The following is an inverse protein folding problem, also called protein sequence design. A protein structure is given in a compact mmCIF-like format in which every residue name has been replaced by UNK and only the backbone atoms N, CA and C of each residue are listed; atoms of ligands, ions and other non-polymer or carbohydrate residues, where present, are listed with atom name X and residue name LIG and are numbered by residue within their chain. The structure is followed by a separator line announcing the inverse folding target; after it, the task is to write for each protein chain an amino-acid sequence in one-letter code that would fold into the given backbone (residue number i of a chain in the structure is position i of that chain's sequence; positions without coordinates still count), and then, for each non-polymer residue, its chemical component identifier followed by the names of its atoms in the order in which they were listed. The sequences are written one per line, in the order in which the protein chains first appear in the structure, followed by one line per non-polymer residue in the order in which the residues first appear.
data_IF_418424950177
#
_entry.id   IF_418424950177
#
_cell.length_a   1.000
_cell.length_b   1.000
_cell.length_c   1.000
_cell.angle_alpha   90.00
_cell.angle_beta   90.00
_cell.angle_gamma   90.00
#
_symmetry.space_group_name_H-M   'P 1'
#
loop_
_entity.id
_entity.type
_entity.pdbx_description
1 polymer ?
#
# COMPACT_ATOMS: atom_id res chain seq x y z
N UNK A 1 4.67 1.20 11.31
CA UNK A 1 4.44 1.41 10.27
C UNK A 1 5.27 0.78 9.04
N UNK A 2 6.92 0.73 9.16
CA UNK A 2 7.25 -0.55 8.36
C UNK A 2 7.71 -1.73 9.29
N UNK A 3 7.81 -2.07 10.36
CA UNK A 3 8.34 -3.08 11.38
C UNK A 3 6.76 -3.65 11.35
N UNK A 4 5.49 -2.91 11.45
CA UNK A 4 4.31 -3.79 11.41
C UNK A 4 3.76 -4.36 10.14
N UNK A 5 4.53 -3.73 8.78
CA UNK A 5 4.47 -4.34 7.71
C UNK A 5 5.15 -5.63 7.32
N UNK A 6 6.66 -5.80 8.21
CA UNK A 6 7.82 -7.05 8.37
C UNK A 6 6.93 -7.85 9.44
N UNK A 7 5.73 -7.76 10.05
CA UNK A 7 5.77 -8.44 11.46
C UNK A 7 4.12 -8.83 10.60
N UNK A 8 3.60 -8.50 9.80
CA UNK A 8 2.55 -9.01 8.84
C UNK A 8 2.87 -10.33 7.87
N UNK A 9 4.24 -9.61 7.41
CA UNK A 9 5.20 -10.81 6.22
C UNK A 9 5.48 -11.98 7.27
N UNK A 10 6.39 -11.41 8.15
CA UNK A 10 6.56 -13.01 8.93
C UNK A 10 5.82 -13.64 9.11
N UNK A 11 4.20 -13.22 9.69
CA UNK A 11 3.25 -14.56 9.52
C UNK A 11 2.98 -14.94 7.89
N UNK A 12 3.31 -14.65 7.01
CA UNK A 12 2.65 -15.25 5.97
C UNK A 12 3.88 -16.35 5.35
N UNK A 13 4.10 -16.91 4.61
CA UNK A 13 4.46 -18.24 3.83
C UNK A 13 6.18 -17.68 3.87
N UNK A 14 7.12 -18.52 5.05
CA UNK A 14 8.41 -18.63 5.07
C UNK A 14 9.20 -18.75 3.43
N UNK A 15 8.59 -19.17 2.53
CA UNK A 15 8.86 -19.30 1.13
C UNK A 15 8.70 -18.25 0.23
N UNK A 16 8.12 -17.34 0.53
CA UNK A 16 8.16 -16.26 -0.04
C UNK A 16 9.16 -15.20 -0.24
N UNK A 17 9.32 -14.48 -1.07
CA UNK A 17 10.33 -13.79 -1.46
C UNK A 17 10.14 -12.17 -2.19
N UNK A 18 9.42 -11.70 -0.98
CA UNK A 18 8.56 -10.69 -0.85
C UNK A 18 9.65 -9.52 -1.71
N UNK A 19 8.50 -8.51 -2.60
CA UNK A 19 9.61 -7.26 -3.57
C UNK A 19 8.43 -6.39 -3.08
N UNK A 20 9.42 -4.86 -2.48
CA UNK A 20 8.63 -3.58 -2.12
C UNK A 20 9.16 -2.41 -3.48
N UNK A 21 8.16 -1.99 -4.17
CA UNK A 21 8.54 -1.17 -5.06
C UNK A 21 8.26 0.21 -4.23
N UNK A 22 8.99 0.70 -4.36
CA UNK A 22 8.89 2.36 -4.15
C UNK A 22 9.62 3.37 -4.92
N UNK A 23 8.93 4.86 -4.60
CA UNK A 23 10.47 5.75 -5.57
C UNK A 23 11.56 6.10 -4.89
N UNK A 24 12.18 6.75 -5.41
CA UNK A 24 13.66 7.80 -4.96
C UNK A 24 13.70 8.63 -4.25
N UNK A 25 12.43 8.61 -3.04
CA UNK A 25 12.59 9.34 -2.15
C UNK A 25 13.31 9.45 -1.27
N UNK A 26 13.94 10.47 -0.36
CA UNK A 26 15.15 10.37 0.12
C UNK A 26 14.89 9.25 1.45
N UNK A 27 14.25 9.37 1.94
CA UNK A 27 13.46 8.23 3.28
C UNK A 27 13.94 6.46 2.81
N UNK A 28 13.12 6.47 1.65
CA UNK A 28 13.74 5.02 0.97
C UNK A 28 14.59 4.59 0.65
N UNK A 29 15.67 6.10 0.61
CA UNK A 29 17.30 5.38 -0.25
C UNK A 29 18.00 5.52 1.13
N UNK A 30 17.82 5.60 3.03
CA UNK A 30 18.27 5.78 3.67
C UNK A 30 18.86 4.63 3.58
N UNK A 31 20.04 4.03 4.65
CA UNK A 31 20.86 3.34 5.29
C UNK A 31 20.08 2.19 5.71
N UNK A 32 19.56 3.10 6.80
CA UNK A 32 19.02 2.39 7.82
C UNK A 32 17.57 1.33 7.19
N UNK A 33 16.77 2.11 6.62
CA UNK A 33 15.58 1.30 5.56
C UNK A 33 15.87 0.52 4.73
N UNK A 34 17.42 0.30 4.30
CA UNK A 34 17.59 -0.70 3.32
C UNK A 34 18.29 -1.67 4.08
N UNK A 35 18.74 -1.22 4.79
CA UNK A 35 19.36 -2.83 6.02
C UNK A 35 18.14 -3.69 6.59
N UNK A 36 17.20 -2.97 6.98
CA UNK A 36 15.73 -3.22 7.60
C UNK A 36 15.22 -3.77 6.55
N UNK A 37 15.24 -3.81 5.52
CA UNK A 37 14.35 -4.34 4.49
C UNK A 37 15.54 -5.30 4.11
N UNK A 38 16.84 -5.72 4.05
CA UNK A 38 17.92 -6.88 3.73
C UNK A 38 17.42 -7.36 4.90
N UNK A 39 18.10 -7.33 5.90
CA UNK A 39 17.67 -8.11 6.75
C UNK A 39 16.46 -8.81 7.01
N UNK A 40 15.52 -8.17 7.02
CA UNK A 40 14.26 -9.13 6.46
C UNK A 40 13.66 -10.11 5.31
N UNK A 41 15.03 -10.02 4.13
CA UNK A 41 14.52 -11.08 2.91
C UNK A 41 14.10 -10.07 2.48
N UNK A 42 13.82 -8.87 2.14
CA UNK A 42 12.52 -8.61 1.35
C UNK A 42 14.19 -7.80 0.15
N UNK A 43 13.12 -8.18 -1.04
CA UNK A 43 13.97 -7.11 -2.17
C UNK A 43 13.17 -5.87 -2.27
N UNK A 44 13.98 -4.45 -2.59
CA UNK A 44 14.24 -3.38 -2.77
C UNK A 44 14.26 -3.15 -4.12
N UNK A 45 13.02 -2.89 -4.66
CA UNK A 45 12.64 -2.23 -5.57
C UNK A 45 12.77 -1.09 -6.16
N UNK A 46 13.49 0.19 -6.62
CA UNK A 46 13.53 1.44 -6.76
C UNK A 46 13.46 1.69 -8.32
N UNK A 47 12.48 2.58 -9.13
CA UNK A 47 11.99 2.42 -10.33
C UNK A 47 13.44 3.31 -10.86
N UNK A 48 13.74 3.10 -12.23
CA UNK A 48 14.64 4.10 -13.20
C UNK A 48 14.14 5.27 -12.73
N UNK A 49 15.29 6.22 -12.98
CA UNK A 49 14.66 7.46 -13.22
C UNK A 49 14.20 7.81 -14.35
N UNK A 50 12.63 8.48 -14.56
CA UNK A 50 12.21 8.53 -15.73
C UNK A 50 11.14 6.98 -16.23
N UNK A 51 11.03 6.17 -15.37
CA UNK A 51 10.39 5.45 -15.36
C UNK A 51 9.12 4.78 -13.96
N UNK A 52 8.53 5.12 -14.24
CA UNK A 52 6.95 5.45 -13.41
C UNK A 52 5.91 4.24 -13.11
N UNK A 53 6.21 3.25 -13.73
CA UNK A 53 5.72 1.97 -13.64
C UNK A 53 5.05 1.19 -12.39
N UNK A 54 6.08 1.33 -12.02
CA UNK A 54 6.26 0.41 -10.61
C UNK A 54 5.27 1.22 -9.72
N UNK A 55 5.27 2.74 -9.69
CA UNK A 55 5.14 3.34 -8.64
C UNK A 55 3.59 3.88 -8.74
N UNK A 56 3.06 3.73 -10.36
CA UNK A 56 2.06 4.14 -10.67
C UNK A 56 0.86 3.77 -9.66
N UNK A 57 0.96 2.58 -9.30
CA UNK A 57 0.00 1.99 -8.41
C UNK A 57 -0.43 2.41 -7.25
N UNK A 58 0.86 2.87 -6.47
CA UNK A 58 0.58 3.32 -5.24
C UNK A 58 0.68 4.78 -5.43
N UNK A 59 0.82 5.89 -6.27
CA UNK A 59 0.61 6.94 -6.58
C UNK A 59 -0.94 7.15 -6.84
N UNK A 60 -1.28 6.50 -7.90
CA UNK A 60 -2.74 6.02 -7.71
C UNK A 60 -3.95 5.68 -6.77
N UNK A 61 -3.52 5.32 -6.09
CA UNK A 61 -4.10 5.01 -4.59
C UNK A 61 -3.89 6.61 -3.79
N UNK A 62 -2.72 7.16 -3.16
CA UNK A 62 -2.82 8.19 -2.75
C UNK A 62 -3.60 9.42 -3.04
N UNK A 63 -3.61 9.48 -4.77
CA UNK A 63 -4.24 10.87 -5.41
C UNK A 63 -5.42 10.02 -5.22
N UNK A 64 -5.94 9.38 -5.51
CA UNK A 64 -7.44 8.90 -5.02
C UNK A 64 -7.97 9.18 -3.36
N UNK A 65 -6.94 9.04 -2.75
CA UNK A 65 -6.97 9.14 -1.13
C UNK A 65 -7.27 9.82 -0.92
N UNK A 66 -6.33 11.58 -1.30
CA UNK A 66 -6.05 12.33 -1.28
C UNK A 66 -7.46 13.60 -1.45
N UNK A 67 -7.91 12.90 -2.91
CA UNK A 67 -9.26 13.89 -3.73
C UNK A 67 -10.54 13.30 -2.87
N UNK A 68 -10.62 12.09 -2.18
CA UNK A 68 -11.79 11.01 -1.47
C UNK A 68 -11.77 11.87 -0.03
N UNK A 69 -10.46 12.54 0.68
CA UNK A 69 -10.67 12.61 1.89
C UNK A 69 -11.07 14.19 2.49
N UNK A 70 -10.10 14.82 1.11
CA UNK A 70 -9.59 16.15 1.26
C UNK A 70 -10.32 16.87 0.47
N UNK A 71 -11.33 16.41 0.48
CA UNK A 71 -12.39 17.40 -0.36
C UNK A 71 -13.01 18.81 0.29
N UNK A 72 -13.25 20.12 -0.90
CA UNK A 72 -13.57 21.23 -0.60
C UNK A 72 -12.84 22.38 0.84
N UNK A 73 -13.43 21.16 1.84
CA UNK A 73 -13.45 22.08 3.40
C UNK A 73 -13.04 20.82 4.51
N UNK A 74 -12.73 19.56 3.96
CA UNK A 74 -12.01 19.13 5.19
C UNK A 74 -11.23 19.41 5.78
N UNK A 75 -11.44 19.47 7.46
CA UNK A 75 -10.62 20.00 8.57
C UNK A 75 -9.99 19.32 8.91
N UNK A 76 -8.95 18.45 9.53
CA UNK A 76 -8.92 17.80 10.95
C UNK A 76 -8.62 18.86 11.84
N UNK A 77 -8.68 18.45 13.14
CA UNK A 77 -8.71 18.64 14.72
C UNK A 77 -7.52 18.38 15.21
N UNK A 78 -7.31 17.52 15.06
CA UNK A 78 -6.01 16.45 15.40
C UNK A 78 -5.24 15.73 14.23
N UNK A 79 -4.01 15.20 14.76
CA UNK A 79 -3.17 14.28 13.82
C UNK A 79 -4.15 12.93 14.22
N UNK A 80 -4.91 12.54 15.71
CA UNK A 80 -5.09 11.27 15.81
C UNK A 80 -6.50 10.92 15.11
N UNK A 81 -7.23 12.04 14.52
CA UNK A 81 -8.97 12.85 14.17
C UNK A 81 -8.33 12.02 12.68
N UNK A 82 -7.22 12.77 11.86
CA UNK A 82 -6.82 12.66 10.55
C UNK A 82 -6.41 10.58 10.43
N UNK A 83 -5.70 10.11 11.37
CA UNK A 83 -5.12 8.75 11.05
C UNK A 83 -6.13 7.94 11.64
N UNK A 84 -7.50 8.22 11.92
CA UNK A 84 -8.51 7.82 12.20
C UNK A 84 -9.21 7.48 10.74
N UNK A 85 -9.39 8.82 9.96
CA UNK A 85 -9.88 9.07 9.14
C UNK A 85 -9.35 7.96 8.26
N UNK A 86 -8.06 8.00 8.05
CA UNK A 86 -7.51 7.34 6.78
C UNK A 86 -7.43 5.45 6.98
N UNK A 87 -7.43 5.39 8.17
CA UNK A 87 -7.51 3.75 8.82
C UNK A 87 -9.29 3.46 8.01
N UNK A 88 -10.50 4.26 8.08
CA UNK A 88 -11.75 4.39 7.91
C UNK A 88 -11.78 4.46 6.57
N UNK A 89 -10.94 4.80 5.98
CA UNK A 89 -10.73 5.17 4.42
C UNK A 89 -10.30 3.79 3.68
N UNK A 90 -9.19 3.69 4.53
CA UNK A 90 -8.50 2.14 4.16
C UNK A 90 -9.05 0.73 4.26
N UNK A 91 -10.43 0.66 5.22
CA UNK A 91 -11.43 -0.25 5.61
C UNK A 91 -12.55 -0.24 4.30
N UNK A 92 -13.05 0.81 3.95
CA UNK A 92 -13.72 0.94 2.73
C UNK A 92 -13.42 0.77 1.40
N UNK A 93 -11.90 1.32 1.55
CA UNK A 93 -11.46 1.25 0.08
C UNK A 93 -11.12 -0.20 -0.14
N UNK A 94 -10.57 -1.12 0.60
CA UNK A 94 -10.28 -2.34 0.77
C UNK A 94 -11.22 -3.40 0.66
N UNK A 95 -12.01 -3.10 1.42
CA UNK A 95 -14.15 -4.35 1.82
C UNK A 95 -15.02 -4.08 1.23
N UNK A 96 -15.26 -2.65 0.74
CA UNK A 96 -16.47 -1.74 0.57
C UNK A 96 -16.48 -1.59 -0.69
N UNK A 97 -15.44 -0.87 -1.02
CA UNK A 97 -15.38 0.30 -2.55
C UNK A 97 -15.99 -0.81 -3.56
N UNK A 98 -16.82 -0.46 -4.33
CA UNK A 98 -17.21 -1.33 -5.56
C UNK A 98 -16.40 -0.31 -6.91
N UNK A 99 -15.62 -1.84 -7.23
CA UNK A 99 -14.79 -1.26 -8.72
C UNK A 99 -15.13 -2.02 -10.06
N UNK A 100 -16.00 -0.74 -10.34
CA UNK A 100 -16.39 -1.48 -12.04
C UNK A 100 -15.73 -2.46 -12.56
N UNK A 101 -14.44 -2.08 -12.86
CA UNK A 101 -13.48 -2.78 -13.68
C UNK A 101 -12.89 -4.59 -12.81
N UNK A 102 -13.65 -4.26 -11.81
CA UNK A 102 -13.51 -5.86 -10.67
C UNK A 102 -14.53 -5.89 -10.87
N UNK A 103 -15.31 -5.79 -11.41
CA UNK A 103 -17.04 -6.55 -11.65
C UNK A 103 -17.67 -6.12 -10.39
N UNK A 104 -17.47 -4.83 -10.41
CA UNK A 104 -18.10 -4.60 -8.69
C UNK A 104 -17.63 -4.60 -7.58
N UNK A 105 -16.76 -5.84 -7.60
CA UNK A 105 -15.86 -6.30 -6.17
C UNK A 105 -14.95 -5.41 -5.38
N UNK A 106 -15.13 -5.56 -4.49
CA UNK A 106 -13.43 -4.79 -3.88
C UNK A 106 -12.41 -5.33 -3.66
N UNK A 107 -11.57 -4.54 -3.93
CA UNK A 107 -10.12 -5.30 -3.91
C UNK A 107 -10.18 -6.48 -2.99
N UNK A 108 -10.49 -6.47 -1.92
CA UNK A 108 -10.19 -7.80 -1.08
C UNK A 108 -11.09 -8.96 -1.35
N UNK A 109 -12.08 -8.65 -1.69
CA UNK A 109 -13.47 -9.58 -2.31
C UNK A 109 -13.00 -9.93 -3.78
N UNK A 110 -11.62 -9.43 -4.88
CA UNK A 110 -11.57 -9.66 -5.99
C UNK A 110 -10.34 -10.63 -5.67
N UNK A 111 -9.32 -10.12 -4.96
CA UNK A 111 -8.04 -10.91 -4.49
C UNK A 111 -7.94 -12.07 -4.20
N UNK A 112 -9.23 -12.41 -3.24
CA UNK A 112 -10.14 -13.66 -2.64
C UNK A 112 -10.49 -14.73 -3.46
N UNK A 113 -10.95 -13.88 -4.81
CA UNK A 113 -11.64 -14.68 -5.72
C UNK A 113 -10.52 -15.21 -6.67
N UNK A 114 -9.61 -14.46 -7.20
CA UNK A 114 -8.14 -15.01 -7.64
C UNK A 114 -7.57 -15.65 -7.09
N UNK A 115 -7.18 -15.83 -6.21
CA UNK A 115 -6.49 -17.17 -5.09
C UNK A 115 -7.35 -18.10 -4.75
N UNK A 116 -8.69 -17.94 -4.94
CA UNK A 116 -9.18 -19.33 -4.64
C UNK A 116 -9.46 -20.25 -5.77
N UNK A 117 -9.19 -19.20 -7.32
CA UNK A 117 -9.16 -20.18 -8.54
C UNK A 117 -8.11 -20.43 -9.01
N UNK A 118 -6.23 -20.23 -8.51
CA UNK A 118 -5.24 -20.72 -8.64
C UNK A 118 -4.96 -22.12 -7.77
N UNK A 119 -5.86 -22.32 -6.80
CA UNK A 119 -5.50 -23.40 -6.21
C UNK A 119 -6.68 -24.51 -6.62
#
# INVERSE_FOLDING_TARGET
MLDDALNKLSQANKHDKPIIHSDRGWHYQMFHYQQTLKDSGITQSMSRKGNCLDNAPIERLEGILKEEIFYEDTKFSSVDELKQTIDEYMHYYNYDRIKTKLKGLSPVKYRNLVLSQTT
#
